data_IF_932116092536
#
_entry.id   IF_932116092536
#
_cell.length_a   1.000
_cell.length_b   1.000
_cell.length_c   1.000
_cell.angle_alpha   90.00
_cell.angle_beta   90.00
_cell.angle_gamma   90.00
#
_symmetry.space_group_name_H-M   'P 1'
#
loop_
_entity.id
_entity.type
_entity.pdbx_description
1 polymer ?
#
# COMPACT_ATOMS: atom_id res chain seq x y z
N UNK A 1 -4.57 -14.15 -6.66
CA UNK A 1 -5.79 -14.38 -7.73
C UNK A 1 -6.84 -15.16 -7.53
N UNK A 2 -7.83 -14.64 -7.89
CA UNK A 2 -9.17 -16.11 -8.20
C UNK A 2 -9.07 -16.53 -9.35
N UNK A 3 -9.85 -17.53 -9.45
CA UNK A 3 -10.26 -18.49 -10.70
C UNK A 3 -11.93 -18.27 -11.24
N UNK A 4 -12.07 -17.61 -12.31
CA UNK A 4 -13.55 -17.91 -12.72
C UNK A 4 -13.58 -18.55 -14.25
N UNK A 5 -14.32 -20.34 -14.26
CA UNK A 5 -13.97 -20.77 -15.20
C UNK A 5 -12.42 -21.38 -15.65
N UNK A 6 -11.71 -21.55 -14.92
CA UNK A 6 -10.14 -21.90 -15.13
C UNK A 6 -9.65 -20.65 -15.23
N UNK A 7 -10.17 -19.21 -15.39
CA UNK A 7 -9.12 -18.39 -15.81
C UNK A 7 -8.65 -17.67 -14.61
N UNK A 8 -7.54 -17.21 -14.72
CA UNK A 8 -6.81 -16.06 -13.60
C UNK A 8 -7.82 -14.59 -13.70
N UNK A 9 -8.25 -14.25 -12.36
CA UNK A 9 -8.27 -12.84 -12.43
C UNK A 9 -8.02 -12.19 -11.34
N UNK A 10 -7.95 -10.94 -10.58
CA UNK A 10 -7.73 -10.17 -9.58
C UNK A 10 -8.82 -9.36 -9.43
N UNK A 11 -9.25 -9.63 -8.11
CA UNK A 11 -10.13 -8.82 -7.29
C UNK A 11 -9.39 -7.13 -7.07
N UNK A 12 -9.78 -6.29 -6.97
CA UNK A 12 -9.54 -5.12 -6.93
C UNK A 12 -10.06 -4.81 -6.59
N UNK A 13 -9.74 -3.53 -5.07
CA UNK A 13 -10.40 -2.54 -4.04
C UNK A 13 -9.82 -1.09 -4.23
N UNK A 14 -11.00 -0.33 -4.24
CA UNK A 14 -10.84 1.38 -4.29
C UNK A 14 -11.41 1.40 -3.11
N UNK A 15 -11.08 2.44 -1.85
CA UNK A 15 -11.45 2.31 -0.83
C UNK A 15 -11.04 3.71 -0.37
N UNK A 16 -12.09 4.40 -0.06
CA UNK A 16 -12.04 5.64 0.66
C UNK A 16 -12.61 6.20 2.52
N UNK A 17 -12.85 6.96 2.89
CA UNK A 17 -12.20 6.79 3.95
C UNK A 17 -14.15 6.10 4.76
N UNK A 18 -15.09 6.12 3.74
CA UNK A 18 -16.31 6.02 3.66
C UNK A 18 -16.66 4.62 2.82
N UNK A 19 -16.24 4.65 1.64
CA UNK A 19 -16.83 3.59 0.80
C UNK A 19 -15.60 2.44 0.11
N UNK A 20 -16.31 1.36 0.40
CA UNK A 20 -15.31 0.18 -0.05
C UNK A 20 -16.47 -0.37 -1.72
N UNK A 21 -15.22 -0.46 -2.76
CA UNK A 21 -15.65 -0.80 -3.69
C UNK A 21 -15.03 -1.85 -4.49
N UNK A 22 -15.25 -3.20 -4.55
CA UNK A 22 -14.51 -4.34 -5.00
C UNK A 22 -14.73 -4.52 -6.38
N UNK A 23 -14.27 -4.89 -7.42
CA UNK A 23 -14.21 -5.09 -8.98
C UNK A 23 -13.25 -6.00 -9.01
N UNK A 24 -13.89 -7.51 -9.80
CA UNK A 24 -12.94 -8.47 -10.46
C UNK A 24 -12.98 -8.45 -11.94
N UNK A 25 -11.64 -8.17 -12.41
CA UNK A 25 -11.13 -8.31 -13.35
C UNK A 25 -10.01 -9.43 -14.28
N UNK A 26 -10.05 -9.82 -15.56
CA UNK A 26 -8.64 -10.43 -15.73
C UNK A 26 -7.35 -9.56 -16.19
N UNK A 27 -7.42 -8.80 -15.23
CA UNK A 27 -6.13 -8.03 -15.45
C UNK A 27 -5.70 -7.51 -14.39
N UNK A 28 -4.76 -6.82 -14.07
CA UNK A 28 -3.78 -6.57 -12.92
C UNK A 28 -3.42 -4.87 -13.45
N UNK A 29 -3.54 -4.37 -14.58
CA UNK A 29 -2.69 -3.64 -15.37
C UNK A 29 -3.48 -1.81 -15.20
N UNK A 30 -3.00 -1.24 -15.33
CA UNK A 30 -3.40 0.43 -15.40
C UNK A 30 -4.64 0.43 -15.84
N UNK A 31 -4.97 0.23 -16.70
CA UNK A 31 -6.41 -0.28 -17.92
C UNK A 31 -7.87 -0.61 -16.56
N UNK A 32 -7.36 -1.52 -15.62
CA UNK A 32 -8.78 -1.43 -14.98
C UNK A 32 -8.75 -0.13 -13.71
N UNK A 33 -8.10 0.39 -13.32
CA UNK A 33 -7.65 1.86 -12.46
C UNK A 33 -8.41 2.98 -13.43
N UNK A 34 -8.51 3.09 -14.63
CA UNK A 34 -8.89 3.94 -15.62
C UNK A 34 -10.33 4.08 -15.94
N UNK A 35 -10.80 2.18 -15.90
CA UNK A 35 -11.99 2.34 -16.63
C UNK A 35 -12.66 2.21 -15.16
N UNK A 36 -12.32 2.11 -14.00
CA UNK A 36 -12.82 1.78 -12.61
C UNK A 36 -12.95 3.73 -12.24
N UNK A 37 -12.02 4.47 -12.24
CA UNK A 37 -12.24 5.97 -12.03
C UNK A 37 -11.58 6.99 -12.82
N UNK A 38 -11.72 6.40 -14.22
CA UNK A 38 -11.97 7.35 -15.17
C UNK A 38 -10.11 7.23 -15.69
N UNK A 39 -10.36 8.38 -17.07
CA UNK A 39 -8.86 8.27 -17.72
C UNK A 39 -7.80 9.72 -17.01
N UNK A 40 -9.24 10.31 -16.35
CA UNK A 40 -8.86 11.60 -15.71
C UNK A 40 -8.67 11.59 -14.72
N UNK A 41 -8.97 10.80 -13.67
CA UNK A 41 -8.45 10.85 -12.59
C UNK A 41 -6.82 11.36 -12.33
N UNK A 42 -6.97 12.30 -11.35
CA UNK A 42 -5.57 13.09 -11.08
C UNK A 42 -5.16 12.17 -9.81
N UNK A 43 -6.07 11.40 -8.97
CA UNK A 43 -6.12 11.24 -7.49
C UNK A 43 -4.87 10.46 -7.27
N UNK A 44 -4.87 10.20 -5.60
CA UNK A 44 -3.73 9.61 -5.03
C UNK A 44 -4.34 7.68 -4.95
N UNK A 45 -2.74 6.99 -4.80
CA UNK A 45 -2.81 5.65 -4.49
C UNK A 45 -2.35 5.81 -3.57
N UNK A 46 -2.03 4.82 -2.75
CA UNK A 46 -1.06 4.28 -2.01
C UNK A 46 -0.98 2.95 -2.61
N UNK A 47 0.17 2.56 -2.67
CA UNK A 47 1.00 1.07 -3.01
C UNK A 47 1.96 0.17 -2.47
N UNK A 48 1.91 -0.82 -2.91
CA UNK A 48 2.68 -1.97 -2.59
C UNK A 48 4.36 -1.83 -3.25
N UNK A 49 4.08 -1.48 -4.16
CA UNK A 49 5.41 -1.54 -4.88
C UNK A 49 4.80 -1.66 -6.57
N UNK A 50 3.64 -1.49 -6.92
CA UNK A 50 3.13 -2.45 -8.03
C UNK A 50 3.49 -1.21 -9.20
N UNK A 51 4.15 -1.27 -9.79
CA UNK A 51 4.36 -0.40 -11.18
C UNK A 51 3.15 -0.08 -12.57
N UNK A 52 2.15 -0.67 -12.20
CA UNK A 52 1.05 -0.40 -12.93
C UNK A 52 0.40 1.14 -12.47
N UNK A 53 1.00 1.77 -11.33
CA UNK A 53 0.58 2.98 -10.58
C UNK A 53 1.28 4.38 -11.29
N UNK A 54 2.41 4.25 -11.93
CA UNK A 54 3.40 4.87 -12.37
C UNK A 54 2.72 5.73 -13.12
N UNK A 55 2.80 7.41 -13.10
CA UNK A 55 1.66 8.48 -13.63
C UNK A 55 0.67 9.04 -12.75
N UNK A 56 0.48 8.50 -11.61
CA UNK A 56 -0.44 9.00 -10.32
C UNK A 56 0.27 9.63 -9.17
N UNK A 57 -0.53 10.32 -8.64
CA UNK A 57 0.24 10.80 -7.12
C UNK A 57 0.35 9.73 -6.27
N UNK A 58 1.64 8.62 -6.15
CA UNK A 58 1.82 7.34 -5.11
C UNK A 58 2.43 7.88 -3.57
N UNK A 59 1.83 6.86 -2.60
CA UNK A 59 2.22 6.88 -1.54
C UNK A 59 3.08 5.56 -1.17
N UNK A 60 4.50 5.23 -1.39
CA UNK A 60 4.75 3.30 -0.88
C UNK A 60 4.00 3.51 0.52
N UNK A 61 3.68 2.39 0.54
CA UNK A 61 3.58 1.29 1.63
C UNK A 61 4.87 0.61 2.59
N UNK A 62 5.02 1.50 4.05
CA UNK A 62 5.13 2.17 4.96
C UNK A 62 6.04 0.42 5.45
N UNK A 63 4.42 0.20 5.54
CA UNK A 63 4.39 -1.32 6.32
C UNK A 63 4.88 -2.47 5.96
N UNK A 64 5.18 -2.39 4.16
CA UNK A 64 5.79 -3.25 3.38
C UNK A 64 7.44 -2.95 3.23
N UNK A 65 8.19 -1.82 3.58
CA UNK A 65 9.22 -1.56 3.90
C UNK A 65 9.80 -1.74 5.19
N UNK A 66 9.19 -1.97 6.49
CA UNK A 66 9.61 -2.16 7.58
C UNK A 66 9.25 -3.88 7.47
N UNK A 67 8.75 -4.28 7.03
CA UNK A 67 8.76 -6.10 7.04
C UNK A 67 9.63 -6.36 6.08
N UNK A 68 9.89 -5.45 4.80
CA UNK A 68 11.21 -6.13 4.27
C UNK A 68 12.56 -5.81 5.00
N UNK A 69 12.84 -4.74 6.05
CA UNK A 69 13.68 -4.13 6.60
C UNK A 69 14.18 -5.01 8.21
N UNK A 70 12.78 -5.68 8.45
CA UNK A 70 12.74 -7.11 9.51
C UNK A 70 13.70 -8.06 9.42
N UNK A 71 13.51 -8.43 7.93
CA UNK A 71 13.41 -9.92 7.13
C UNK A 71 15.60 -9.63 7.20
N UNK A 72 15.50 -8.30 6.38
CA UNK A 72 17.38 -8.30 6.73
C UNK A 72 18.11 -8.18 8.11
N UNK A 73 17.31 -7.25 8.81
CA UNK A 73 17.53 -8.03 10.27
C UNK A 73 18.09 -9.03 11.01
N UNK A 74 17.44 -10.20 10.56
CA UNK A 74 17.89 -10.93 10.77
C UNK A 74 18.76 -11.61 10.19
N UNK A 75 19.62 -11.48 9.44
CA UNK A 75 20.63 -11.16 8.64
C UNK A 75 21.81 -10.84 9.08
N UNK A 76 21.92 -9.87 9.90
CA UNK A 76 22.92 -9.10 10.48
C UNK A 76 22.65 -8.15 11.55
N UNK A 77 23.84 -7.35 12.43
CA UNK A 77 23.96 -6.30 13.03
C UNK A 77 23.55 -4.96 12.16
N UNK A 78 23.90 -4.83 10.99
CA UNK A 78 23.84 -3.89 10.36
C UNK A 78 22.03 -3.74 9.48
N UNK A 79 21.57 -4.94 9.58
CA UNK A 79 20.39 -4.92 9.26
C UNK A 79 19.43 -4.74 10.65
N UNK A 80 19.81 -5.19 12.06
CA UNK A 80 19.00 -4.71 12.76
C UNK A 80 19.11 -3.02 13.13
N UNK A 81 20.17 -3.03 12.48
CA UNK A 81 20.62 -1.50 12.72
C UNK A 81 19.82 -0.06 11.78
N UNK A 82 19.78 -0.85 10.72
CA UNK A 82 18.94 0.30 9.69
C UNK A 82 17.41 -0.26 9.85
N UNK A 83 16.95 -1.88 9.90
CA UNK A 83 15.39 -1.87 10.49
C UNK A 83 15.10 -1.21 11.61
N UNK A 84 16.37 -0.31 12.49
CA UNK A 84 16.18 0.41 14.22
C UNK A 84 15.72 1.74 13.69
N UNK A 85 16.68 2.10 12.19
CA UNK A 85 16.81 3.26 11.90
C UNK A 85 15.42 3.75 11.30
N UNK A 86 15.08 3.08 10.13
CA UNK A 86 13.87 2.83 9.77
C UNK A 86 12.47 3.05 10.65
N UNK A 87 12.33 2.43 11.23
CA UNK A 87 11.11 2.34 12.01
C UNK A 87 11.59 3.46 13.24
N UNK A 88 12.29 3.92 13.43
CA UNK A 88 12.55 5.28 14.21
C UNK A 88 12.10 6.39 13.24
N UNK A 89 12.50 6.27 12.12
CA UNK A 89 12.12 7.67 10.78
C UNK A 89 10.64 7.36 10.76
N UNK A 90 10.03 6.21 10.57
CA UNK A 90 8.30 6.41 10.31
C UNK A 90 7.90 7.03 11.41
N UNK A 91 8.64 6.08 12.42
CA UNK A 91 7.48 7.03 13.70
C UNK A 91 7.43 8.36 13.95
N UNK A 92 8.76 8.94 13.60
CA UNK A 92 8.85 10.34 13.85
C UNK A 92 8.18 11.24 12.24
N UNK A 93 7.89 10.53 11.40
CA UNK A 93 7.57 11.22 10.57
C UNK A 93 5.86 10.78 10.70
N UNK A 94 5.01 10.35 11.32
CA UNK A 94 3.76 9.65 11.50
C UNK A 94 3.42 10.17 12.96
N UNK A 95 4.31 9.86 13.83
CA UNK A 95 3.78 10.64 15.15
C UNK A 95 2.74 11.97 15.24
N UNK A 96 1.20 11.57 15.86
CA UNK A 96 0.05 13.04 15.72
C UNK A 96 0.52 13.67 14.58
N UNK A 97 0.47 12.84 13.09
CA UNK A 97 0.30 13.73 11.70
C UNK A 97 -1.65 13.52 11.47
N UNK A 98 -2.39 13.30 12.34
CA UNK A 98 -3.67 13.81 12.43
C UNK A 98 -3.82 15.26 12.42
N UNK A 99 -2.87 15.80 14.04
CA UNK A 99 -3.08 17.15 14.49
C UNK A 99 -1.94 17.94 14.03
N UNK A 100 -0.88 17.59 13.05
CA UNK A 100 0.47 18.15 12.44
C UNK A 100 -0.08 19.22 11.55
N UNK A 101 0.42 20.65 11.67
CA UNK A 101 0.34 21.68 10.91
C UNK A 101 0.66 21.89 9.29
N UNK A 102 0.84 22.60 8.51
CA UNK A 102 0.83 22.23 7.39
C UNK A 102 2.52 22.50 7.79
N UNK A 103 3.30 23.27 8.34
CA UNK A 103 4.71 24.14 8.57
C UNK A 103 5.12 22.68 9.59
N UNK A 104 4.60 22.00 10.40
CA UNK A 104 5.20 20.58 10.69
C UNK A 104 5.42 19.53 9.90
N UNK A 105 4.15 19.27 8.95
CA UNK A 105 4.11 18.19 7.86
C UNK A 105 5.47 19.02 6.81
N UNK A 106 5.67 20.31 6.18
CA UNK A 106 6.75 20.26 5.48
C UNK A 106 7.95 20.41 6.14
N UNK A 107 8.48 20.30 7.57
CA UNK A 107 9.54 19.78 8.57
C UNK A 107 9.92 18.68 8.45
N UNK A 108 8.79 17.73 8.59
CA UNK A 108 8.85 16.36 8.83
C UNK A 108 9.68 15.88 7.52
N UNK A 109 8.63 16.56 6.29
CA UNK A 109 9.27 16.18 4.79
C UNK A 109 10.82 16.41 4.69
N UNK A 110 10.99 17.36 5.24
CA UNK A 110 12.78 17.91 4.92
C UNK A 110 13.42 16.96 5.31
N UNK A 111 13.62 16.77 6.60
CA UNK A 111 13.94 15.83 7.45
C UNK A 111 14.05 14.29 7.11
N UNK A 112 12.91 14.14 6.65
CA UNK A 112 12.65 12.89 6.64
C UNK A 112 13.29 12.44 5.29
N UNK A 113 13.09 13.20 4.05
CA UNK A 113 14.13 13.06 3.00
C UNK A 113 15.52 13.18 3.03
N UNK A 114 15.88 14.15 3.78
CA UNK A 114 17.09 14.02 4.34
C UNK A 114 18.03 12.83 5.12
N UNK A 115 17.06 12.17 6.05
CA UNK A 115 17.50 11.15 6.96
C UNK A 115 17.59 9.38 5.68
N UNK A 116 16.59 10.26 4.95
CA UNK A 116 16.20 8.57 4.17
C UNK A 116 17.62 8.75 3.16
N UNK A 117 18.14 9.87 2.77
CA UNK A 117 19.25 9.79 1.53
C UNK A 117 20.86 9.17 2.00
N UNK A 118 20.48 10.12 3.43
CA UNK A 118 21.81 9.73 5.19
C UNK A 118 22.16 7.97 4.91
N UNK A 119 20.52 7.47 5.24
CA UNK A 119 20.64 6.03 5.17
C UNK A 119 21.20 5.56 3.91
N UNK A 120 20.18 5.58 2.82
CA UNK A 120 20.63 5.33 1.32
C UNK A 120 22.65 5.50 0.77
N UNK A 121 23.00 6.41 1.55
CA UNK A 121 24.24 6.57 1.41
C UNK A 121 25.37 5.79 2.40
N UNK A 122 24.56 5.58 3.68
CA UNK A 122 25.24 4.67 5.12
C UNK A 122 25.56 3.25 4.35
N UNK A 123 24.29 2.89 4.06
CA UNK A 123 23.84 1.40 3.98
C UNK A 123 23.60 0.94 2.38
N UNK A 124 24.31 1.51 1.42
CA UNK A 124 23.86 1.55 -0.24
C UNK A 124 25.24 0.88 -0.61
N UNK A 125 26.38 0.53 0.14
CA UNK A 125 27.42 -0.33 -0.62
C UNK A 125 27.83 -1.92 0.49
N UNK A 126 27.15 -1.91 1.50
CA UNK A 126 26.72 -2.91 2.43
C UNK A 126 26.93 -4.11 1.69
N UNK A 127 28.12 -5.34 1.99
CA UNK A 127 27.75 -6.39 1.51
C UNK A 127 27.05 -7.17 1.93
N UNK A 128 25.89 -7.07 3.09
CA UNK A 128 25.19 -7.63 3.61
C UNK A 128 23.85 -7.94 2.44
N UNK A 129 23.65 -9.06 2.11
CA UNK A 129 22.08 -9.21 1.39
C UNK A 129 20.90 -9.11 1.59
N UNK A 130 20.90 -9.30 3.00
CA UNK A 130 19.83 -8.72 3.73
C UNK A 130 19.86 -6.92 3.52
N UNK A 131 20.95 -6.49 3.65
CA UNK A 131 20.57 -4.87 3.84
C UNK A 131 20.77 -4.50 2.08
N UNK A 132 21.47 -5.04 1.47
CA UNK A 132 21.08 -5.07 0.32
C UNK A 132 19.72 -4.92 -0.48
N UNK A 133 18.98 -6.15 -0.04
CA UNK A 133 17.56 -5.98 -0.55
C UNK A 133 16.99 -4.80 0.28
N UNK A 134 17.12 -4.56 1.48
CA UNK A 134 16.37 -3.17 1.71
C UNK A 134 16.41 -1.91 1.21
N UNK A 135 18.23 -2.15 0.95
CA UNK A 135 18.13 -0.77 0.03
C UNK A 135 17.97 -0.91 -1.53
N UNK A 136 17.52 -1.80 -2.63
CA UNK A 136 16.68 -1.98 -3.33
C UNK A 136 15.74 -1.64 -3.16
N UNK A 137 15.17 -2.37 -2.14
CA UNK A 137 13.70 -1.70 -2.38
C UNK A 137 13.27 -0.36 -1.91
N UNK A 138 14.35 0.37 -1.27
CA UNK A 138 14.38 1.62 -0.95
C UNK A 138 14.38 2.97 -2.22
N UNK A 139 15.17 2.36 -2.72
CA UNK A 139 15.51 2.79 -4.02
C UNK A 139 14.32 2.97 -5.26
N UNK A 140 13.73 1.64 -4.88
CA UNK A 140 13.02 1.50 -6.24
C UNK A 140 11.52 2.16 -5.90
N UNK A 141 10.91 2.15 -4.47
CA UNK A 141 10.54 3.09 -3.54
C UNK A 141 10.15 4.87 -3.87
N UNK A 142 11.18 5.33 -4.66
CA UNK A 142 11.60 6.75 -4.47
C UNK A 142 11.08 7.25 -5.40
N UNK A 143 10.74 8.36 -5.83
CA UNK A 143 10.46 9.35 -4.18
C UNK A 143 9.01 9.04 -3.42
N UNK A 144 8.26 8.07 -3.77
CA UNK A 144 7.28 8.52 -2.94
C UNK A 144 6.98 7.76 -1.54
N UNK A 145 7.70 7.82 -0.77
CA UNK A 145 8.67 7.48 0.20
C UNK A 145 7.27 8.76 1.48
N UNK A 146 7.98 9.98 1.34
CA UNK A 146 6.95 10.90 2.26
C UNK A 146 5.61 11.42 1.45
N UNK A 147 5.11 10.93 0.22
CA UNK A 147 4.30 12.24 -0.35
C UNK A 147 2.90 12.26 0.67
N UNK A 148 2.62 11.21 1.54
CA UNK A 148 1.72 11.45 2.17
C UNK A 148 1.64 12.45 3.25
N UNK A 149 3.05 13.60 3.42
CA UNK A 149 3.18 14.41 4.56
C UNK A 149 2.99 15.91 3.52
N UNK A 150 2.36 15.81 2.08
CA UNK A 150 2.30 16.62 1.29
C UNK A 150 0.63 16.69 0.97
N UNK A 151 0.02 15.59 1.13
CA UNK A 151 -1.51 15.41 0.85
C UNK A 151 -1.99 14.98 2.02
N UNK A 152 -3.20 15.92 2.49
CA UNK A 152 -3.98 15.72 4.03
C UNK A 152 -4.77 14.59 3.74
N UNK A 153 -4.66 13.72 4.71
CA UNK A 153 -5.82 12.69 4.83
C UNK A 153 -5.36 10.94 3.61
N UNK A 154 -3.94 11.82 3.09
CA UNK A 154 -3.60 10.43 2.40
C UNK A 154 -2.99 9.83 3.62
N UNK A 155 -2.97 8.09 3.98
CA UNK A 155 -2.01 7.49 4.91
C UNK A 155 -0.69 6.91 4.33
N UNK A 156 0.27 7.03 5.16
CA UNK A 156 1.35 6.15 4.99
C UNK A 156 1.41 4.77 4.41
N UNK A 157 0.62 3.86 4.92
CA UNK A 157 0.22 2.47 4.84
C UNK A 157 -1.16 2.26 3.88
N UNK A 158 -0.68 0.65 2.80
CA UNK A 158 -1.82 1.02 2.40
C UNK A 158 -2.54 -0.24 3.05
N UNK A 159 -2.94 -0.15 4.50
CA UNK A 159 -3.81 -0.73 5.46
C UNK A 159 -5.38 -0.55 5.23
N UNK A 160 -5.53 0.06 4.68
CA UNK A 160 -7.12 0.58 4.49
C UNK A 160 -7.54 -0.56 3.15
N UNK A 161 -6.87 -0.24 2.32
CA UNK A 161 -6.96 -1.42 0.85
C UNK A 161 -6.98 -2.89 1.72
N UNK A 162 -5.94 -3.41 2.38
CA UNK A 162 -5.76 -4.47 2.72
C UNK A 162 -6.53 -4.44 3.29
N UNK A 163 -6.98 -3.86 4.30
CA UNK A 163 -8.60 -4.23 5.33
C UNK A 163 -9.78 -4.64 4.26
N UNK A 164 -9.79 -3.49 3.32
CA UNK A 164 -11.49 -3.30 2.12
C UNK A 164 -10.95 -5.44 1.74
N UNK A 165 -9.90 -5.87 0.99
CA UNK A 165 -10.12 -7.14 0.54
C UNK A 165 -9.69 -8.21 1.36
N UNK A 166 -9.60 -7.74 2.86
CA UNK A 166 -9.40 -9.20 3.70
C UNK A 166 -11.08 -9.88 4.08
N UNK A 167 -11.92 -9.68 4.00
CA UNK A 167 -13.10 -10.46 3.85
C UNK A 167 -13.36 -11.30 2.73
N UNK A 168 -13.18 -10.87 1.22
CA UNK A 168 -13.11 -11.56 0.65
C UNK A 168 -11.78 -12.29 -0.20
N UNK A 169 -10.72 -12.21 0.45
CA UNK A 169 -9.13 -13.23 0.64
C UNK A 169 -10.20 -14.06 1.26
N UNK A 170 -10.53 -13.58 2.82
CA UNK A 170 -11.25 -14.89 3.75
C UNK A 170 -12.18 -15.95 3.05
N UNK A 171 -13.41 -15.50 2.03
CA UNK A 171 -14.12 -16.15 1.83
C UNK A 171 -13.60 -17.47 0.34
N UNK A 172 -12.92 -16.81 -0.20
CA UNK A 172 -12.08 -17.30 -1.10
C UNK A 172 -11.28 -18.55 -0.66
N UNK A 173 -10.71 -18.72 0.65
CA UNK A 173 -9.88 -19.81 1.22
C UNK A 173 -11.37 -20.96 1.99
N UNK A 174 -12.45 -20.24 1.82
CA UNK A 174 -13.43 -21.24 2.23
C UNK A 174 -14.10 -21.96 0.67
N UNK A 175 -14.28 -21.62 -0.35
CA UNK A 175 -14.72 -21.39 -1.58
C UNK A 175 -14.24 -22.07 -2.40
N UNK A 176 -12.91 -21.79 -2.37
CA UNK A 176 -11.89 -21.90 -3.20
C UNK A 176 -11.88 -21.33 -4.86
N UNK A 177 -13.10 -21.03 -5.72
CA UNK A 177 -13.03 -20.63 -6.91
C UNK A 177 -14.03 -20.07 -6.82
N UNK A 178 -14.70 -18.82 -8.19
CA UNK A 178 -15.90 -18.24 -8.70
C UNK A 178 -15.97 -19.24 -9.47
N UNK A 179 -17.55 -19.60 -10.05
CA UNK A 179 -17.77 -20.65 -11.08
C UNK A 179 -17.79 -19.99 -12.42
N UNK A 180 -18.75 -18.73 -12.03
CA UNK A 180 -19.04 -17.73 -13.41
C UNK A 180 -18.80 -16.13 -13.26
N UNK A 181 -19.07 -15.33 -14.10
CA UNK A 181 -18.57 -13.96 -14.04
C UNK A 181 -20.41 -13.23 -14.04
N UNK A 182 -21.27 -14.07 -13.64
CA UNK A 182 -22.50 -13.28 -12.97
C UNK A 182 -22.13 -14.00 -11.55
N UNK A 183 -21.87 -14.71 -10.46
CA UNK A 183 -21.65 -14.91 -9.67
C UNK A 183 -20.47 -14.07 -8.83
N UNK A 184 -19.98 -14.17 -9.38
CA UNK A 184 -18.37 -12.99 -9.49
C UNK A 184 -18.42 -11.78 -9.27
N UNK A 185 -19.10 -10.99 -10.34
CA UNK A 185 -19.94 -9.96 -10.14
C UNK A 185 -21.20 -9.42 -8.81
N UNK A 186 -22.13 -10.44 -8.67
CA UNK A 186 -22.44 -10.34 -7.63
C UNK A 186 -22.05 -10.82 -6.18
N UNK A 187 -20.73 -11.42 -6.47
CA UNK A 187 -19.85 -11.21 -4.78
C UNK A 187 -19.14 -9.90 -4.67
N UNK A 188 -18.65 -9.77 -5.67
CA UNK A 188 -17.70 -8.58 -5.26
C UNK A 188 -18.92 -7.00 -5.10
N UNK A 189 -20.32 -7.07 -5.58
CA UNK A 189 -21.20 -5.92 -5.31
C UNK A 189 -21.33 -5.83 -3.67
N UNK A 190 -22.19 -7.59 -3.41
CA UNK A 190 -22.48 -7.41 -1.65
C UNK A 190 -21.23 -7.43 -1.28
N UNK A 191 -20.17 -7.72 -1.23
CA UNK A 191 -19.14 -7.34 -0.39
C UNK A 191 -18.46 -5.79 -0.24
N UNK A 192 -19.09 -5.44 -1.43
CA UNK A 192 -19.01 -3.65 -1.61
C UNK A 192 -19.95 -3.01 -0.73
N UNK A 193 -21.08 -3.60 -0.70
CA UNK A 193 -22.13 -2.70 0.00
C UNK A 193 -21.79 -3.11 1.54
N UNK A 194 -21.62 -4.35 1.68
CA UNK A 194 -21.55 -4.86 3.31
C UNK A 194 -20.15 -3.71 4.05
N UNK A 195 -19.22 -3.99 3.01
CA UNK A 195 -18.28 -3.40 3.51
C UNK A 195 -18.28 -1.87 3.24
N UNK A 196 -19.05 -0.83 3.02
CA UNK A 196 -19.39 0.06 2.89
C UNK A 196 -19.95 0.22 4.42
N UNK A 197 -21.16 -0.41 4.84
CA UNK A 197 -21.85 -0.60 5.57
C UNK A 197 -21.30 -0.28 6.63
N UNK A 198 -20.06 -1.63 7.12
CA UNK A 198 -19.18 -1.63 7.94
C UNK A 198 -18.20 -0.25 7.67
N UNK A 199 -17.50 0.18 7.16
CA UNK A 199 -16.95 1.75 7.36
C UNK A 199 -18.00 2.46 7.88
N UNK A 200 -19.19 2.73 7.55
CA UNK A 200 -19.78 3.42 8.31
C UNK A 200 -20.51 3.32 10.03
N UNK A 201 -19.89 2.10 10.28
CA UNK A 201 -20.30 1.59 11.57
C UNK A 201 -21.98 0.83 11.79
N UNK A 202 -22.56 0.77 10.18
CA UNK A 202 -23.89 0.12 10.34
C UNK A 202 -23.78 -1.18 10.54
N UNK A 203 -24.42 -1.91 10.98
CA UNK A 203 -24.81 -3.36 11.22
C UNK A 203 -24.92 -4.14 10.05
N UNK A 204 -23.87 -4.27 9.12
CA UNK A 204 -24.61 -5.36 7.72
C UNK A 204 -25.71 -6.60 7.86
#
# INVERSE_FOLDING_TARGET
>A
SYRIDGRKVWIWDFCTDTDLLLVIRPSRGRGVVEEVLGKEYAGQIVCDGWKGYLGWVLQRCWAHLLRVAKVGAEESEEGKSLYGALCELYRQMTRELAKASAKARARRLTVGTRTMDELLRRYGRSPSPGVQKVVTYLQNGSPWWFTFLKHRGMDATNNRGERGLREAIVIRKIVGTLRNWNGAEAFARMLSVLGTWKLHGENP
#
